data_IF_013886673140
#
_entry.id   IF_013886673140
#
_cell.length_a   1.000
_cell.length_b   1.000
_cell.length_c   1.000
_cell.angle_alpha   90.00
_cell.angle_beta   90.00
_cell.angle_gamma   90.00
#
_symmetry.space_group_name_H-M   'P 1'
#
loop_
_entity.id
_entity.type
_entity.pdbx_description
1 polymer ?
#
# COMPACT_ATOMS: atom_id res chain seq x y z
N UNK A 1 9.95 -25.24 -11.33
CA UNK A 1 10.85 -23.18 -10.64
C UNK A 1 9.58 -22.40 -11.25
N UNK A 2 9.31 -22.48 -12.47
CA UNK A 2 8.50 -21.69 -13.14
C UNK A 2 6.57 -21.59 -12.00
N UNK A 3 6.88 -22.90 -12.05
CA UNK A 3 5.53 -22.96 -10.92
C UNK A 3 4.79 -22.42 -9.49
N UNK A 4 6.87 -22.62 -8.80
CA UNK A 4 7.31 -21.63 -7.72
C UNK A 4 6.84 -20.52 -7.74
N UNK A 5 7.29 -19.44 -8.56
CA UNK A 5 6.70 -18.29 -8.90
C UNK A 5 5.82 -17.74 -9.35
N UNK A 6 4.81 -18.41 -9.55
CA UNK A 6 3.48 -18.08 -9.96
C UNK A 6 2.62 -17.95 -8.43
N UNK A 7 2.65 -19.34 -7.76
CA UNK A 7 2.51 -19.66 -6.23
C UNK A 7 2.74 -18.07 -5.37
N UNK A 8 4.36 -17.81 -5.47
CA UNK A 8 4.26 -17.16 -4.84
C UNK A 8 3.91 -15.71 -5.11
N UNK A 9 3.84 -15.41 -6.71
CA UNK A 9 3.28 -14.17 -7.01
C UNK A 9 1.58 -13.82 -6.98
N UNK A 10 1.15 -15.26 -6.98
CA UNK A 10 -0.24 -15.04 -6.56
C UNK A 10 -0.48 -14.88 -5.27
N UNK A 11 0.20 -15.55 -4.21
CA UNK A 11 -0.21 -15.42 -2.99
C UNK A 11 0.70 -13.57 -2.30
N UNK A 12 1.71 -13.03 -3.27
CA UNK A 12 1.64 -11.87 -2.68
C UNK A 12 0.37 -11.18 -3.47
N UNK A 13 0.30 -11.28 -4.78
CA UNK A 13 -1.03 -10.62 -4.91
C UNK A 13 -2.73 -10.52 -4.10
N UNK A 14 -2.72 -11.82 -3.69
CA UNK A 14 -3.94 -11.88 -2.64
C UNK A 14 -3.29 -10.91 -1.30
N UNK A 15 -2.09 -10.99 -0.76
CA UNK A 15 -1.42 -10.25 0.38
C UNK A 15 -2.24 -9.19 0.01
N UNK A 16 -1.52 -8.40 -1.20
CA UNK A 16 -1.69 -7.27 -1.70
C UNK A 16 -2.85 -6.26 -1.53
N UNK A 17 -4.42 -7.24 -2.30
CA UNK A 17 -5.29 -6.98 -1.94
C UNK A 17 -5.86 -6.97 -0.64
N UNK A 18 -5.42 -7.98 0.36
CA UNK A 18 -6.08 -7.93 2.08
C UNK A 18 -5.61 -6.37 2.21
N UNK A 19 -4.41 -6.10 1.92
CA UNK A 19 -3.87 -4.90 2.25
C UNK A 19 -4.64 -3.21 1.91
N UNK A 20 -5.06 -4.03 0.62
CA UNK A 20 -6.02 -2.95 0.27
C UNK A 20 -7.39 -2.74 0.90
N UNK A 21 -7.63 -3.74 0.79
CA UNK A 21 -8.96 -3.92 1.69
C UNK A 21 -9.17 -3.65 2.69
N UNK A 22 -8.38 -4.05 3.69
CA UNK A 22 -7.96 -3.01 5.37
C UNK A 22 -7.88 -1.31 5.15
N UNK A 23 -6.99 -1.09 4.42
CA UNK A 23 -6.72 -0.10 3.67
C UNK A 23 -8.22 1.26 3.72
N UNK A 24 -8.77 0.26 2.74
CA UNK A 24 -10.41 0.88 2.13
C UNK A 24 -11.08 1.05 3.57
N UNK A 25 -11.07 0.13 4.14
CA UNK A 25 -12.14 0.09 5.46
C UNK A 25 -11.74 0.40 6.69
N UNK A 26 -10.63 1.02 6.97
CA UNK A 26 -10.26 1.68 8.50
C UNK A 26 -10.42 3.50 7.93
N UNK A 27 -11.38 3.59 9.13
CA UNK A 27 -11.84 5.21 9.47
C UNK A 27 -10.49 6.21 9.93
N UNK A 28 -9.66 5.45 9.77
CA UNK A 28 -8.30 6.20 10.83
C UNK A 28 -7.75 6.38 9.40
N UNK A 29 -7.30 7.65 9.20
CA UNK A 29 -6.60 8.06 7.53
C UNK A 29 -5.30 7.48 7.83
N UNK A 30 -4.57 8.07 9.29
CA UNK A 30 -3.28 7.27 9.11
C UNK A 30 -3.13 5.90 9.13
N UNK A 31 -3.82 5.00 9.87
CA UNK A 31 -3.96 3.89 9.77
C UNK A 31 -4.38 2.90 8.32
N UNK A 32 -4.75 3.86 7.18
CA UNK A 32 -4.75 3.69 5.94
C UNK A 32 -4.24 3.47 5.48
N UNK A 33 -3.09 4.79 5.40
CA UNK A 33 -1.88 5.14 4.70
C UNK A 33 -1.01 3.70 5.18
N UNK A 34 -1.02 3.42 6.85
CA UNK A 34 0.15 2.40 6.64
C UNK A 34 -0.27 0.89 6.28
N UNK A 35 -1.46 0.86 6.05
CA UNK A 35 -1.95 -0.34 5.44
C UNK A 35 -1.53 -0.59 3.58
N UNK A 36 -1.91 0.85 3.29
CA UNK A 36 -1.74 1.15 1.72
C UNK A 36 0.26 1.10 1.49
N UNK A 37 0.82 1.88 2.80
CA UNK A 37 2.79 1.38 2.46
C UNK A 37 2.81 -0.07 2.54
N UNK A 38 1.97 -0.86 3.50
CA UNK A 38 2.24 -2.04 3.05
C UNK A 38 1.93 -2.96 1.91
N UNK A 39 0.60 -2.57 1.34
CA UNK A 39 0.20 -3.42 0.05
C UNK A 39 1.72 -2.65 -1.41
N UNK A 40 2.06 -1.39 -0.87
CA UNK A 40 3.57 -1.15 -2.08
C UNK A 40 4.45 -2.00 -1.65
N UNK A 41 4.47 -2.19 -0.61
CA UNK A 41 5.56 -3.42 -0.30
C UNK A 41 5.41 -4.85 -0.97
N UNK A 42 4.35 -5.17 -0.19
CA UNK A 42 3.75 -6.54 -1.46
C UNK A 42 3.65 -6.18 -3.11
N UNK A 43 3.31 -4.98 -3.55
CA UNK A 43 3.44 -4.85 -5.37
C UNK A 43 5.51 -4.61 -5.08
N UNK A 44 5.97 -4.54 -4.38
CA UNK A 44 7.72 -4.19 -4.75
C UNK A 44 8.07 -5.81 -4.84
N UNK A 45 7.61 -6.64 -4.40
CA UNK A 45 7.82 -8.27 -4.32
C UNK A 45 7.48 -8.98 -5.15
N UNK A 46 5.98 -8.50 -5.52
CA UNK A 46 5.49 -9.08 -7.29
C UNK A 46 7.05 -8.25 -8.70
N UNK A 47 6.84 -6.90 -8.36
CA UNK A 47 8.16 -6.44 -9.81
C UNK A 47 9.34 -6.87 -9.10
N UNK A 48 9.63 -7.33 -7.96
CA UNK A 48 10.89 -8.01 -7.59
C UNK A 48 10.73 -9.51 -8.94
N UNK A 49 9.74 -10.26 -8.34
CA UNK A 49 9.22 -11.67 -9.47
C UNK A 49 9.50 -11.86 -11.13
N UNK A 50 8.70 -10.14 -11.38
CA UNK A 50 8.73 -9.92 -12.72
C UNK A 50 10.02 -9.66 -13.05
N UNK A 51 11.20 -9.80 -12.54
CA UNK A 51 12.59 -8.91 -12.87
C UNK A 51 12.53 -7.81 -13.82
N UNK A 52 11.85 -6.51 -13.22
CA UNK A 52 11.64 -5.62 -13.94
C UNK A 52 12.14 -4.51 -12.86
N UNK A 53 13.42 -4.48 -12.39
CA UNK A 53 14.41 -3.55 -11.51
C UNK A 53 14.54 -2.60 -11.86
N UNK A 54 14.00 -1.70 -13.37
CA UNK A 54 13.64 -0.26 -13.73
C UNK A 54 12.96 0.15 -12.76
N UNK A 55 11.58 -0.50 -13.52
CA UNK A 55 10.22 0.18 -12.48
C UNK A 55 10.33 -0.39 -10.86
N UNK A 56 10.72 -1.08 -10.45
CA UNK A 56 10.74 -1.68 -8.91
C UNK A 56 11.18 -0.44 -8.46
N UNK A 57 12.47 -0.11 -8.82
CA UNK A 57 13.45 1.02 -7.87
C UNK A 57 12.70 2.14 -8.17
N UNK A 58 11.99 2.35 -9.16
CA UNK A 58 10.99 3.55 -8.98
C UNK A 58 9.47 3.44 -8.38
N UNK A 59 9.23 2.23 -8.43
CA UNK A 59 8.10 2.21 -7.51
C UNK A 59 8.40 2.45 -5.89
N UNK A 60 9.35 1.62 -5.37
CA UNK A 60 9.92 1.46 -4.00
C UNK A 60 10.10 3.66 -3.66
N UNK A 61 10.65 4.12 -4.69
CA UNK A 61 10.98 5.08 -3.99
C UNK A 61 9.83 6.18 -4.14
N UNK A 62 9.21 6.11 -5.21
CA UNK A 62 8.06 6.76 -5.37
C UNK A 62 6.43 6.46 -4.09
N UNK A 63 6.01 5.57 -4.59
CA UNK A 63 5.32 4.44 -3.72
C UNK A 63 4.91 4.17 -2.31
N UNK A 64 6.29 3.81 -2.00
CA UNK A 64 6.82 3.39 -0.26
C UNK A 64 7.07 4.78 0.21
N UNK A 65 7.83 5.61 -0.66
CA UNK A 65 7.94 6.84 0.06
C UNK A 65 7.77 8.42 -0.19
N UNK A 66 7.61 8.84 -1.31
CA UNK A 66 7.20 10.11 -1.51
C UNK A 66 5.43 9.82 -1.29
N UNK A 67 4.85 8.75 -1.77
CA UNK A 67 3.31 8.75 -1.57
C UNK A 67 2.82 9.18 -0.21
N UNK A 68 3.49 7.79 0.28
CA UNK A 68 4.01 7.15 1.78
C UNK A 68 3.59 8.91 3.01
N UNK A 69 4.60 9.76 2.86
CA UNK A 69 4.64 10.69 3.42
C UNK A 69 4.09 11.66 2.95
N UNK A 70 3.73 12.09 1.92
CA UNK A 70 2.93 13.13 1.24
C UNK A 70 1.48 12.87 2.09
N UNK A 71 0.74 11.85 1.90
CA UNK A 71 -0.12 11.43 1.97
C UNK A 71 -0.31 11.72 3.81
N UNK A 72 0.47 11.20 4.54
CA UNK A 72 0.72 11.52 6.12
C UNK A 72 0.92 13.02 6.37
N UNK A 73 1.36 13.78 5.36
CA UNK A 73 1.48 15.09 5.37
C UNK A 73 0.01 15.81 5.16
N UNK A 74 -0.42 15.31 4.27
CA UNK A 74 -1.91 16.15 3.65
C UNK A 74 -2.92 15.72 5.10
N UNK A 75 -2.89 14.53 5.72
CA UNK A 75 -3.97 14.16 6.43
C UNK A 75 -3.51 14.64 7.90
N UNK A 76 -2.02 15.01 8.16
CA UNK A 76 -1.92 15.91 9.39
C UNK A 76 -2.59 17.40 9.00
N UNK A 77 -3.08 17.67 8.05
CA UNK A 77 -3.31 18.83 7.65
C UNK A 77 -5.55 19.09 7.43
N UNK A 78 -5.43 17.88 7.37
CA UNK A 78 -6.99 17.58 7.16
C UNK A 78 -7.50 16.45 8.10
N UNK A 79 -9.01 16.69 8.88
CA UNK A 79 -9.54 15.48 9.61
C UNK A 79 -8.74 14.34 9.52
N UNK A 80 -8.45 13.97 10.45
CA UNK A 80 -7.94 12.58 10.75
C UNK A 80 -8.33 11.55 10.33
N UNK A 81 -9.94 11.79 11.14
CA UNK A 81 -10.73 10.74 10.37
C UNK A 81 -11.66 10.80 9.61
N UNK A 82 -12.19 9.94 8.28
CA UNK A 82 -13.60 9.95 7.68
C UNK A 82 -14.99 10.02 8.42
N UNK A 83 -15.55 10.83 8.31
CA UNK A 83 -16.48 11.25 9.19
C UNK A 83 -15.90 12.09 10.40
N UNK A 84 -16.15 13.46 10.02
CA UNK A 84 -16.36 14.72 10.82
C UNK A 84 -17.07 14.28 12.22
N UNK A 85 -16.41 14.86 13.62
CA UNK A 85 -17.22 15.34 14.50
C UNK A 85 -18.56 16.03 14.46
N UNK A 86 -19.84 15.85 14.27
CA UNK A 86 -21.04 16.07 14.11
C UNK A 86 -21.49 15.11 15.27
N UNK A 87 -21.74 16.02 16.35
CA UNK A 87 -22.49 15.44 17.32
C UNK A 87 -23.69 15.11 16.39
N UNK A 88 -24.13 13.49 17.26
CA UNK A 88 -25.38 13.31 17.37
C UNK A 88 -25.23 11.75 18.78
#
# INVERSE_FOLDING_TARGET
MITLIHLLLSFASLLAIVFVYLAITEKDLIKAIVFSAGQSISYTIILQLFAAPDVLLAYIAVSVGIYSALLVYVVSKTERFDGGGGSE
#
